data_IF_432012689860
#
_entry.id   IF_432012689860
#
_cell.length_a   1.000
_cell.length_b   1.000
_cell.length_c   1.000
_cell.angle_alpha   90.00
_cell.angle_beta   90.00
_cell.angle_gamma   90.00
#
_symmetry.space_group_name_H-M   'P 1'
#
loop_
_entity.id
_entity.type
_entity.pdbx_description
1 polymer ?
#
# COMPACT_ATOMS: atom_id res chain seq x y z
N UNK A 1 -15.66 15.69 5.48
CA UNK A 1 -15.47 15.02 4.37
C UNK A 1 -14.11 14.84 4.83
N UNK A 2 -13.50 13.90 5.29
CA UNK A 2 -11.78 14.01 5.28
C UNK A 2 -10.95 13.89 4.01
N UNK A 3 -10.63 15.04 3.39
CA UNK A 3 -9.65 15.10 2.07
C UNK A 3 -8.16 14.98 2.88
N UNK A 4 -7.75 14.28 1.79
CA UNK A 4 -6.03 13.74 2.54
C UNK A 4 -5.26 14.89 1.62
N UNK A 5 -4.77 15.38 2.91
CA UNK A 5 -4.24 16.97 2.89
C UNK A 5 -3.37 16.99 1.89
N UNK A 6 -3.17 18.19 1.09
CA UNK A 6 -2.59 18.63 0.20
C UNK A 6 -0.91 18.28 0.40
N UNK A 7 -0.42 17.73 -1.04
CA UNK A 7 1.06 16.97 -1.36
C UNK A 7 2.24 18.39 -0.04
N UNK A 8 1.88 19.41 -0.16
CA UNK A 8 3.03 20.01 0.45
C UNK A 8 2.87 20.37 1.85
N UNK A 9 1.69 20.12 2.32
CA UNK A 9 1.12 20.52 3.72
C UNK A 9 2.25 19.16 4.75
N UNK A 10 2.58 20.37 5.81
CA UNK A 10 3.63 19.29 7.10
C UNK A 10 2.62 17.21 7.09
N UNK A 11 1.47 18.05 7.00
CA UNK A 11 0.41 16.27 7.49
C UNK A 11 0.39 15.42 6.60
N UNK A 12 0.20 15.57 5.32
CA UNK A 12 1.03 15.11 4.48
C UNK A 12 2.01 14.60 3.94
N UNK A 13 3.35 15.29 4.52
CA UNK A 13 4.51 14.83 4.54
C UNK A 13 4.87 13.46 5.71
N UNK A 14 4.10 14.04 6.94
CA UNK A 14 4.22 13.02 8.09
C UNK A 14 3.31 11.43 7.42
N UNK A 15 2.45 11.40 6.79
CA UNK A 15 1.29 10.54 6.38
C UNK A 15 2.19 9.49 5.50
N UNK A 16 2.88 10.22 4.12
CA UNK A 16 4.34 9.31 3.52
C UNK A 16 5.00 9.29 4.04
N UNK A 17 5.57 9.67 5.72
CA UNK A 17 6.72 9.07 6.36
C UNK A 17 6.14 7.89 6.67
N UNK A 18 5.25 7.96 7.51
CA UNK A 18 4.70 7.08 8.17
C UNK A 18 4.80 6.03 7.28
N UNK A 19 4.09 5.63 5.82
CA UNK A 19 3.93 4.21 5.23
C UNK A 19 4.90 4.25 4.72
N UNK A 20 6.00 5.14 4.59
CA UNK A 20 7.10 4.49 3.90
C UNK A 20 7.84 3.83 5.05
N UNK A 21 7.87 4.04 6.63
CA UNK A 21 8.47 3.28 7.65
C UNK A 21 7.70 1.58 7.73
N UNK A 22 6.49 1.92 7.49
CA UNK A 22 5.40 0.64 8.14
C UNK A 22 6.03 -0.39 6.61
N UNK A 23 5.82 0.32 5.46
CA UNK A 23 6.29 -0.77 4.53
C UNK A 23 7.80 -0.71 3.52
N UNK A 24 8.52 -0.54 4.93
CA UNK A 24 9.96 -0.23 4.50
C UNK A 24 10.36 -2.02 4.49
N UNK A 25 11.54 -2.18 3.94
CA UNK A 25 12.29 -3.44 3.90
C UNK A 25 12.29 -4.28 4.41
N UNK A 26 12.37 -3.84 5.84
CA UNK A 26 13.11 -4.27 7.27
C UNK A 26 11.82 -4.91 8.26
N UNK A 27 10.41 -4.70 7.49
CA UNK A 27 9.44 -5.51 8.13
C UNK A 27 8.80 -6.58 7.10
N UNK A 28 8.84 -7.85 8.03
CA UNK A 28 7.23 -8.56 7.02
C UNK A 28 6.13 -8.24 7.14
N UNK A 29 5.63 -7.77 6.42
CA UNK A 29 4.21 -7.92 6.12
C UNK A 29 3.30 -8.71 6.04
N UNK A 30 2.56 -9.23 6.95
CA UNK A 30 1.19 -10.28 6.96
C UNK A 30 0.25 -9.55 5.87
N UNK A 31 -0.38 -10.33 4.81
CA UNK A 31 -1.46 -9.80 4.87
C UNK A 31 -2.36 -10.65 4.04
N UNK A 32 -3.70 -10.69 3.69
CA UNK A 32 -4.71 -11.43 2.87
C UNK A 32 -4.72 -10.62 1.94
N UNK A 33 -4.00 -11.32 0.67
CA UNK A 33 -4.71 -10.95 -0.73
C UNK A 33 -3.12 -10.00 -1.20
N UNK A 34 -2.98 -9.27 -2.67
CA UNK A 34 -1.78 -8.57 -3.14
C UNK A 34 -1.82 -7.44 -2.50
N UNK A 35 -0.88 -6.93 -1.74
CA UNK A 35 -1.22 -5.34 -1.18
C UNK A 35 0.06 -5.12 -2.45
N UNK A 36 0.69 -5.37 -3.30
CA UNK A 36 1.61 -4.80 -4.70
C UNK A 36 -0.11 -3.80 -5.22
N UNK A 37 -1.00 -4.94 -5.87
CA UNK A 37 -2.34 -4.82 -6.53
C UNK A 37 -3.25 -3.12 -5.79
N UNK A 38 -3.09 -3.27 -4.52
CA UNK A 38 -4.02 -2.58 -3.54
C UNK A 38 -3.24 -1.34 -3.77
N UNK A 39 -1.67 -1.11 -2.85
CA UNK A 39 -0.81 0.07 -3.02
C UNK A 39 -0.79 1.09 -4.45
N UNK A 40 -1.19 0.03 -5.28
CA UNK A 40 -0.71 0.56 -6.86
C UNK A 40 -1.74 1.95 -7.25
N UNK A 41 -3.48 1.73 -6.29
CA UNK A 41 -3.97 2.80 -6.36
C UNK A 41 -3.71 4.13 -5.62
N UNK A 42 -2.85 3.93 -4.98
CA UNK A 42 -2.28 5.14 -4.42
C UNK A 42 -1.14 5.77 -4.68
N UNK A 43 -0.48 5.30 -5.93
CA UNK A 43 0.01 6.37 -6.93
C UNK A 43 -0.40 7.70 -7.30
N UNK A 44 -1.61 7.69 -7.85
CA UNK A 44 -2.04 9.14 -8.10
C UNK A 44 -2.20 9.91 -6.55
N UNK A 45 -2.02 9.72 -5.44
CA UNK A 45 -2.14 10.27 -4.30
C UNK A 45 -0.55 10.86 -4.26
N UNK A 46 0.76 10.49 -4.93
CA UNK A 46 1.86 10.39 -4.51
C UNK A 46 1.92 10.09 -3.32
N UNK A 47 1.20 9.15 -2.69
CA UNK A 47 1.80 8.51 -1.21
C UNK A 47 2.91 7.56 -1.31
N UNK A 48 2.87 6.96 -2.66
CA UNK A 48 3.80 5.93 -3.31
C UNK A 48 4.29 5.38 -4.68
N UNK A 49 5.53 4.97 -4.86
CA UNK A 49 6.00 5.16 -6.05
C UNK A 49 6.01 3.54 -6.55
N UNK A 50 6.37 3.52 -7.87
CA UNK A 50 7.02 1.85 -7.97
C UNK A 50 7.63 1.18 -7.04
N UNK A 51 8.99 1.89 -6.66
CA UNK A 51 10.02 1.55 -6.19
C UNK A 51 9.43 1.34 -4.77
N UNK A 52 8.76 1.90 -4.06
CA UNK A 52 8.20 2.21 -2.91
C UNK A 52 7.67 0.45 -2.85
N UNK A 53 6.70 0.32 -3.67
CA UNK A 53 5.76 -1.01 -3.88
C UNK A 53 6.93 -2.14 -4.00
N UNK A 54 7.34 -2.31 -5.23
CA UNK A 54 8.43 -3.21 -5.55
C UNK A 54 9.04 -3.84 -4.34
N UNK A 55 9.96 -3.21 -3.57
CA UNK A 55 10.31 -3.06 -2.10
C UNK A 55 9.86 -3.92 -1.19
N UNK A 56 8.84 -3.70 -1.24
CA UNK A 56 7.39 -4.10 0.38
C UNK A 56 8.03 -5.94 -0.03
N UNK A 57 8.64 -6.68 1.13
CA UNK A 57 8.46 -8.09 1.44
C UNK A 57 7.14 -8.30 2.27
N UNK A 58 6.59 -9.01 1.52
CA UNK A 58 5.53 -9.35 1.98
C UNK A 58 5.20 -10.67 1.18
N UNK A 59 4.29 -11.43 3.23
CA UNK A 59 3.60 -12.57 2.90
C UNK A 59 2.11 -12.59 2.72
N UNK A 60 1.90 -13.00 1.57
CA UNK A 60 0.64 -13.51 1.36
C UNK A 60 -0.05 -14.75 2.09
N UNK A 61 -0.68 -14.68 3.24
CA UNK A 61 -1.18 -15.63 3.95
C UNK A 61 -1.97 -16.26 3.36
N UNK A 62 -3.43 -15.37 2.21
CA UNK A 62 -4.23 -16.53 1.58
C UNK A 62 -3.81 -17.21 0.77
N UNK A 63 -2.49 -17.31 0.15
CA UNK A 63 -2.04 -18.30 -0.85
C UNK A 63 -1.59 -19.85 0.22
N UNK A 64 -0.99 -18.88 1.35
CA UNK A 64 -0.59 -20.11 2.36
C UNK A 64 -1.46 -21.32 3.00
N UNK A 65 -2.91 -20.25 3.37
CA UNK A 65 -3.89 -20.80 3.54
C UNK A 65 -4.64 -21.94 2.62
N UNK A 66 -4.56 -21.33 1.52
CA UNK A 66 -5.44 -22.09 0.18
C UNK A 66 -4.51 -23.63 0.28
N UNK A 67 -3.03 -23.52 0.29
CA UNK A 67 -1.88 -24.23 0.13
C UNK A 67 -2.81 -25.37 1.57
N UNK A 68 -2.43 -24.93 2.74
CA UNK A 68 -3.08 -25.78 4.12
C UNK A 68 -4.08 -26.47 3.85
N UNK A 69 -5.49 -25.86 3.31
CA UNK A 69 -7.03 -26.66 3.00
C UNK A 69 -7.01 -27.47 2.43
N UNK A 70 -6.42 -27.14 0.99
CA UNK A 70 -6.17 -28.38 -0.08
C UNK A 70 -5.64 -29.18 0.50
N UNK A 71 -4.59 -29.60 1.32
CA UNK A 71 -3.68 -30.43 1.83
C UNK A 71 -4.77 -31.24 3.10
N UNK A 72 -5.24 -30.28 3.98
CA UNK A 72 -6.09 -30.89 5.42
C UNK A 72 -7.69 -31.58 4.66
N UNK A 73 -7.70 -30.92 3.31
CA UNK A 73 -9.62 -31.10 2.77
C UNK A 73 -9.58 -31.62 1.57
N UNK A 74 -8.41 -32.24 0.98
CA UNK A 74 -8.55 -33.02 -0.15
C UNK A 74 -9.50 -33.50 -0.98
N UNK A 75 -10.84 -34.04 -0.24
CA UNK A 75 -11.96 -34.36 -0.84
C UNK A 75 -13.03 -33.36 -1.19
N UNK A 76 -13.47 -32.30 -0.19
CA UNK A 76 -14.33 -32.05 -0.24
C UNK A 76 -14.82 -31.36 -1.63
N UNK A 77 -15.88 -31.80 -1.66
CA UNK A 77 -17.20 -31.83 -3.18
C UNK A 77 -17.46 -30.33 -3.00
N UNK A 78 -17.71 -29.52 -2.36
CA UNK A 78 -18.43 -28.03 -1.98
C UNK A 78 -16.69 -26.91 -2.64
N UNK A 79 -15.85 -27.58 -2.60
CA UNK A 79 -14.79 -26.18 -2.80
C UNK A 79 -13.72 -26.58 -3.70
N UNK A 80 -13.85 -26.67 -4.29
CA UNK A 80 -12.52 -26.62 -5.87
C UNK A 80 -11.94 -25.05 -5.70
N UNK A 81 -11.72 -24.82 -4.22
CA UNK A 81 -10.61 -23.83 -4.29
C UNK A 81 -9.88 -23.27 -5.63
N UNK A 82 -10.74 -22.69 -6.76
CA UNK A 82 -9.99 -22.51 -7.67
C UNK A 82 -8.53 -21.54 -7.47
N UNK A 83 -7.34 -22.53 -7.96
CA UNK A 83 -6.16 -21.48 -7.76
C UNK A 83 -5.96 -20.14 -7.93
N UNK A 84 -6.82 -19.42 -9.23
CA UNK A 84 -6.90 -18.35 -9.56
C UNK A 84 -8.01 -17.32 -8.46
N UNK A 85 -9.23 -17.81 -7.52
CA UNK A 85 -9.87 -17.12 -6.60
C UNK A 85 -9.29 -16.25 -5.47
N UNK A 86 -9.87 -15.12 -5.46
CA UNK A 86 -9.34 -14.46 -4.30
C UNK A 86 -10.26 -14.71 -3.54
N UNK A 87 -10.24 -15.19 -2.02
CA UNK A 87 -11.71 -15.72 -0.77
C UNK A 87 -11.18 -14.61 -0.07
N UNK A 88 -12.73 -14.05 0.28
CA UNK A 88 -12.59 -13.39 1.68
C UNK A 88 -11.76 -13.98 2.82
N UNK A 89 -11.72 -12.98 3.46
CA UNK A 89 -10.79 -13.86 5.11
C UNK A 89 -11.95 -14.58 5.88
N UNK A 90 -13.12 -13.62 5.98
CA UNK A 90 -14.19 -13.72 6.61
C UNK A 90 -14.76 -15.69 5.84
N UNK A 91 -14.71 -15.66 4.80
CA UNK A 91 -14.77 -17.05 3.70
C UNK A 91 -14.13 -18.05 5.08
N UNK A 92 -12.89 -18.09 4.33
CA UNK A 92 -11.45 -18.62 5.56
C UNK A 92 -11.64 -18.87 6.71
N UNK A 93 -12.34 -17.96 7.38
CA UNK A 93 -12.60 -18.19 9.21
C UNK A 93 -13.85 -18.78 9.11
N UNK A 94 -14.84 -19.11 8.53
CA UNK A 94 -15.86 -19.81 8.50
C UNK A 94 -15.86 -21.22 8.04
N UNK A 95 -14.74 -21.27 7.06
CA UNK A 95 -14.49 -22.76 6.59
C UNK A 95 -13.56 -23.57 7.74
N UNK A 96 -12.95 -22.89 8.70
CA UNK A 96 -11.99 -23.03 9.98
C UNK A 96 -13.25 -23.37 10.84
N UNK A 97 -13.52 -22.76 11.22
CA UNK A 97 -14.58 -22.81 12.50
C UNK A 97 -15.98 -22.54 12.33
N UNK A 98 -16.34 -22.97 10.99
CA UNK A 98 -18.04 -23.28 11.28
C UNK A 98 -18.57 -22.21 11.58
N UNK A 99 -18.20 -20.87 11.71
CA UNK A 99 -18.68 -19.42 12.12
C UNK A 99 -18.00 -18.34 11.19
N UNK A 100 -18.82 -17.72 11.50
CA UNK A 100 -18.78 -16.29 10.86
C UNK A 100 -18.05 -14.88 11.54
N UNK A 101 -17.06 -14.31 11.24
CA UNK A 101 -16.32 -13.86 12.19
C UNK A 101 -17.60 -12.19 12.40
N UNK A 102 -17.70 -12.54 13.49
CA UNK A 102 -19.17 -11.46 13.90
C UNK A 102 -18.57 -9.79 13.61
N UNK A 103 -18.72 -9.33 13.01
CA UNK A 103 -19.01 -7.72 12.82
C UNK A 103 -19.62 -6.99 13.45
N UNK A 104 -19.66 -7.34 14.93
CA UNK A 104 -20.54 -6.90 15.72
C UNK A 104 -19.09 -5.64 16.90
N UNK A 105 -18.38 -6.48 16.83
CA UNK A 105 -16.73 -6.29 17.38
C UNK A 105 -15.88 -5.28 16.45
N UNK A 106 -16.12 -5.21 15.46
CA UNK A 106 -15.30 -4.38 14.18
C UNK A 106 -15.65 -3.44 14.10
N UNK A 107 -16.96 -2.82 14.21
CA UNK A 107 -17.69 -1.57 13.43
C UNK A 107 -17.44 -0.16 14.62
N UNK A 108 -16.29 0.03 15.96
CA UNK A 108 -16.27 1.35 16.15
C UNK A 108 -14.93 1.55 16.44
N UNK A 109 -14.35 1.21 16.07
CA UNK A 109 -12.89 1.16 16.67
C UNK A 109 -11.23 1.10 16.02
N UNK A 110 -11.99 0.59 15.02
CA UNK A 110 -10.54 0.60 13.75
C UNK A 110 -10.63 1.33 12.98
N UNK A 111 -11.48 2.77 13.16
CA UNK A 111 -11.26 3.82 12.76
C UNK A 111 -9.62 4.79 13.31
N UNK A 112 -8.70 4.22 12.91
CA UNK A 112 -7.41 5.06 13.12
C UNK A 112 -7.60 6.52 12.36
N UNK A 113 -8.35 7.37 13.15
CA UNK A 113 -7.68 8.33 12.80
C UNK A 113 -6.11 8.80 13.09
N UNK A 114 -5.79 9.48 12.09
CA UNK A 114 -4.46 10.19 12.23
C UNK A 114 -3.95 10.38 13.34
N UNK A 115 -3.26 9.42 14.21
CA UNK A 115 -3.33 9.77 15.89
C UNK A 115 -2.09 11.22 15.63
N UNK A 116 -2.77 12.15 17.01
CA UNK A 116 -2.22 13.25 16.83
C UNK A 116 -0.95 13.25 17.61
N UNK A 117 -0.72 12.27 18.05
CA UNK A 117 0.59 12.17 18.23
C UNK A 117 1.76 12.31 16.83
N UNK A 118 0.83 12.26 15.95
CA UNK A 118 1.98 12.30 14.55
C UNK A 118 2.39 13.53 14.40
N UNK A 119 1.86 14.63 15.06
CA UNK A 119 2.25 15.83 15.18
C UNK A 119 3.77 16.21 16.05
N UNK A 120 4.03 15.56 16.75
CA UNK A 120 5.04 15.01 18.12
C UNK A 120 6.29 14.34 17.01
N UNK A 121 6.16 13.57 16.20
CA UNK A 121 7.57 12.72 15.20
C UNK A 121 8.06 13.62 14.73
N UNK A 122 9.70 13.93 15.57
CA UNK A 122 10.61 14.84 15.06
C UNK A 122 10.91 13.44 13.70
N UNK A 123 11.21 14.35 12.44
CA UNK A 123 11.60 13.50 11.43
C UNK A 123 12.83 13.57 11.48
N UNK A 124 13.87 12.81 11.83
CA UNK A 124 15.83 12.87 11.56
C UNK A 124 15.98 13.54 10.23
N UNK A 125 16.35 14.67 10.35
CA UNK A 125 17.12 15.18 9.02
C UNK A 125 17.69 14.45 7.92
N UNK A 126 18.14 13.21 7.87
CA UNK A 126 18.74 12.63 7.42
C UNK A 126 17.68 12.03 6.33
N UNK A 127 16.29 11.78 6.88
CA UNK A 127 14.62 11.70 5.50
C UNK A 127 14.62 12.50 5.12
N UNK A 128 15.18 13.58 5.19
CA UNK A 128 14.44 14.85 4.94
C UNK A 128 15.45 15.15 3.02
N UNK A 129 16.51 14.67 3.40
CA UNK A 129 17.18 14.94 2.31
C UNK A 129 17.23 13.78 1.25
N UNK A 130 16.32 12.86 1.36
CA UNK A 130 15.80 11.51 0.24
C UNK A 130 14.76 11.75 -0.82
N UNK A 131 14.31 13.40 -1.01
CA UNK A 131 13.44 14.20 -1.97
C UNK A 131 14.47 14.08 -3.05
N UNK A 132 13.88 13.60 -4.50
CA UNK A 132 14.88 13.62 -5.35
C UNK A 132 14.57 15.14 -5.51
N UNK A 133 15.46 15.64 -6.24
CA UNK A 133 16.32 16.98 -6.64
C UNK A 133 15.35 17.22 -7.67
N UNK A 134 14.84 18.05 -7.68
CA UNK A 134 13.95 18.73 -9.06
C UNK A 134 15.01 19.23 -9.73
N UNK A 135 15.49 18.55 -10.61
CA UNK A 135 15.98 18.74 -11.96
C UNK A 135 15.36 20.12 -12.64
N UNK A 136 15.54 21.22 -12.56
CA UNK A 136 15.15 22.53 -12.66
C UNK A 136 15.96 22.11 -14.55
N UNK A 137 15.21 22.36 -15.83
CA UNK A 137 15.49 21.79 -16.90
C UNK A 137 16.24 22.78 -16.99
N UNK A 138 17.63 23.40 -17.40
CA UNK A 138 17.74 24.40 -17.70
C UNK A 138 17.56 24.94 -19.06
N UNK A 139 16.89 26.59 -19.42
CA UNK A 139 16.05 26.92 -20.67
C UNK A 139 17.37 26.52 -21.31
N UNK A 140 17.32 25.68 -22.16
CA UNK A 140 18.13 25.78 -23.63
C UNK A 140 17.52 26.80 -24.54
N UNK A 141 18.07 27.83 -24.76
CA UNK A 141 18.12 28.73 -25.79
C UNK A 141 17.61 28.74 -27.39
N UNK A 142 15.82 28.36 -27.13
CA UNK A 142 15.48 28.32 -28.49
C UNK A 142 16.24 29.46 -29.51
N UNK A 143 17.25 29.00 -30.59
CA UNK A 143 17.59 29.68 -31.38
C UNK A 143 16.40 29.27 -32.74
N UNK A 144 15.82 30.44 -33.35
CA UNK A 144 14.57 30.48 -34.23
C UNK A 144 15.39 30.37 -35.86
N UNK A 145 15.45 29.47 -36.13
CA UNK A 145 15.84 29.71 -37.68
C UNK A 145 15.04 30.76 -38.42
N UNK A 146 16.15 31.60 -38.86
CA UNK A 146 14.93 32.46 -39.70
C UNK A 146 15.38 31.75 -40.99
N UNK A 147 14.29 31.01 -41.86
CA UNK A 147 14.45 30.60 -43.17
C UNK A 147 14.35 31.79 -44.05
N UNK A 148 15.34 32.35 -44.74
CA UNK A 148 15.54 33.31 -46.28
C UNK A 148 15.34 31.95 -46.94
N UNK A 149 14.28 32.37 -47.76
CA UNK A 149 13.59 32.18 -49.29
C UNK A 149 14.30 32.58 -50.13
N UNK A 150 14.76 32.44 -51.57
CA UNK A 150 15.39 32.90 -52.73
C UNK A 150 14.87 34.02 -53.24
#
# INVERSE_FOLDING_TARGET
>A
MMHLSERHEPTFIKIKLLLKIIFSNNHNIYLWGNIKKELSHFYQFGLFDENDIDSIKERNIQDEFKIYFHQTYPLSPDIKFQVNETYSLQFAIYKMFNEWLSKRFTLANFGCGLDTALNTIIIPRQLLNQQPRRVIPRLGSYRIPTRVRP
#
